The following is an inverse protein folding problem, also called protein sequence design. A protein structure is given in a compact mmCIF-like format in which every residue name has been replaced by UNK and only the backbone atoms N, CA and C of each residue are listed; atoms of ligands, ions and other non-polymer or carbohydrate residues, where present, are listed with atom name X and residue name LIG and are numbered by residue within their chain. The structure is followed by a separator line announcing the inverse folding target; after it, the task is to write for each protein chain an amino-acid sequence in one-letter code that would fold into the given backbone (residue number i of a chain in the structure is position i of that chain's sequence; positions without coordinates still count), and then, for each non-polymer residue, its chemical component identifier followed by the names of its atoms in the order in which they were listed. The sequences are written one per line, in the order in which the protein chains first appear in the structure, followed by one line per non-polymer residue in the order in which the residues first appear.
data_IF_553410104059
#
_entry.id   IF_553410104059
#
_cell.length_a   1.000
_cell.length_b   1.000
_cell.length_c   1.000
_cell.angle_alpha   90.00
_cell.angle_beta   90.00
_cell.angle_gamma   90.00
#
_symmetry.space_group_name_H-M   'P 1'
#
loop_
_entity.id
_entity.type
_entity.pdbx_description
1 polymer ?
#
# COMPACT_ATOMS: atom_id res chain seq x y z
N UNK A 1 -20.53 20.47 -27.32
CA UNK A 1 -20.61 20.25 -25.67
C UNK A 1 -19.54 19.61 -25.45
N UNK A 2 -18.62 19.91 -24.03
CA UNK A 2 -17.63 18.49 -23.92
C UNK A 2 -18.62 17.99 -22.31
N UNK A 3 -18.75 16.97 -22.90
CA UNK A 3 -19.00 16.01 -21.02
C UNK A 3 -18.87 16.08 -20.09
N UNK A 4 -19.25 16.98 -19.14
CA UNK A 4 -18.37 17.14 -18.07
C UNK A 4 -18.30 14.96 -17.80
N UNK A 5 -17.43 14.79 -16.80
CA UNK A 5 -16.74 13.29 -16.20
C UNK A 5 -17.42 13.98 -15.07
N UNK A 6 -18.31 12.86 -14.60
CA UNK A 6 -18.95 12.95 -13.06
C UNK A 6 -18.71 11.30 -12.79
N UNK A 7 -17.31 10.51 -13.23
CA UNK A 7 -17.01 9.61 -12.34
C UNK A 7 -16.64 9.76 -11.18
N UNK A 8 -16.74 9.03 -10.14
CA UNK A 8 -15.62 9.12 -8.90
C UNK A 8 -14.20 8.97 -9.14
N UNK A 9 -13.10 9.82 -8.55
CA UNK A 9 -11.96 10.14 -8.39
C UNK A 9 -10.86 9.01 -8.22
N UNK A 10 -10.05 8.24 -8.24
CA UNK A 10 -8.81 7.79 -7.50
C UNK A 10 -7.83 7.93 -7.92
N UNK A 11 -6.47 8.56 -7.00
CA UNK A 11 -5.27 8.31 -6.85
C UNK A 11 -4.43 7.37 -6.65
N UNK A 12 -3.41 6.23 -7.34
CA UNK A 12 -3.17 5.31 -7.10
C UNK A 12 -1.45 5.62 -7.17
N UNK A 13 -0.84 5.51 -5.86
CA UNK A 13 0.82 5.68 -5.93
C UNK A 13 1.11 4.29 -6.44
N UNK A 14 2.72 4.36 -6.93
CA UNK A 14 3.06 3.42 -7.59
C UNK A 14 3.26 2.33 -8.16
N UNK A 15 2.07 2.84 -9.43
CA UNK A 15 2.19 1.79 -10.81
C UNK A 15 2.53 1.46 -12.09
N UNK A 16 3.63 1.11 -11.73
CA UNK A 16 4.36 0.32 -12.35
C UNK A 16 4.45 -0.60 -12.69
N UNK A 17 5.03 -1.06 -14.36
CA UNK A 17 3.94 -2.76 -14.40
C UNK A 17 4.35 -3.67 -13.98
N UNK A 18 3.30 -4.66 -13.92
CA UNK A 18 3.43 -5.91 -12.91
C UNK A 18 3.53 -5.64 -11.62
N UNK A 19 3.56 -4.90 -11.11
CA UNK A 19 3.10 -3.79 -9.80
C UNK A 19 1.69 -4.29 -9.20
N UNK A 20 1.35 -4.55 -8.00
CA UNK A 20 0.19 -4.26 -7.69
C UNK A 20 -0.80 -3.03 -8.15
N UNK A 21 0.15 -1.79 -7.73
CA UNK A 21 -0.67 -0.11 -8.08
C UNK A 21 -0.87 -0.16 -9.53
N UNK A 22 -0.57 -1.40 -10.45
CA UNK A 22 -0.87 -1.37 -11.66
C UNK A 22 -2.27 -1.95 -11.81
N UNK A 23 -1.82 -3.22 -11.39
CA UNK A 23 -3.29 -4.52 -11.35
C UNK A 23 -4.64 -3.17 -10.37
N UNK A 24 -4.32 -2.61 -9.76
CA UNK A 24 -5.14 -1.78 -8.87
C UNK A 24 -5.68 -0.70 -9.60
N UNK A 25 -4.99 -0.11 -10.43
CA UNK A 25 -5.28 1.21 -11.24
C UNK A 25 -6.33 0.29 -12.26
N UNK A 26 -5.98 -0.50 -13.62
CA UNK A 26 -6.94 -1.30 -13.65
C UNK A 26 -8.50 -1.77 -13.40
N UNK A 27 -8.16 -2.23 -11.62
CA UNK A 27 -9.15 -2.94 -11.34
C UNK A 27 -10.80 -1.62 -11.04
N UNK A 28 -9.70 -0.75 -10.27
CA UNK A 28 -10.85 0.56 -10.45
C UNK A 28 -11.41 1.03 -11.75
N UNK A 29 -10.41 1.20 -12.49
CA UNK A 29 -11.03 2.04 -13.79
C UNK A 29 -12.10 0.87 -14.53
N UNK A 30 -11.90 -0.26 -14.33
CA UNK A 30 -12.94 -0.84 -14.71
C UNK A 30 -14.50 -1.38 -13.81
N UNK A 31 -14.31 -1.07 -12.67
CA UNK A 31 -15.26 -0.01 -12.07
C UNK A 31 -16.02 0.90 -12.14
N UNK A 32 -15.34 1.66 -13.47
CA UNK A 32 -16.10 2.76 -13.77
C UNK A 32 -15.21 4.18 -13.29
N UNK A 33 -14.60 3.85 -12.32
CA UNK A 33 -13.93 5.18 -11.65
C UNK A 33 -12.84 6.06 -13.02
N UNK A 34 -12.74 7.46 -12.48
CA UNK A 34 -11.97 7.76 -12.71
C UNK A 34 -10.43 8.07 -11.73
N UNK A 35 -9.43 7.31 -12.95
CA UNK A 35 -8.40 6.56 -12.25
C UNK A 35 -6.92 7.43 -12.47
N UNK A 36 -6.12 8.53 -11.61
CA UNK A 36 -5.16 9.23 -11.62
C UNK A 36 -3.68 7.68 -11.14
N UNK A 37 -3.00 7.69 -12.21
CA UNK A 37 -1.96 6.06 -12.02
C UNK A 37 -0.61 7.38 -12.02
N UNK A 38 0.03 6.54 -10.79
CA UNK A 38 1.20 7.73 -10.45
C UNK A 38 2.09 6.79 -10.89
N UNK A 39 3.74 7.42 -11.21
CA UNK A 39 4.84 6.30 -10.92
C UNK A 39 5.89 7.41 -11.38
N UNK A 40 7.21 7.20 -11.08
CA UNK A 40 8.36 7.64 -10.76
C UNK A 40 8.85 8.83 -12.11
N UNK A 41 8.09 7.65 -13.39
CA UNK A 41 8.28 8.03 -14.72
C UNK A 41 7.41 7.76 -15.29
N UNK A 42 6.24 8.89 -16.31
CA UNK A 42 5.71 8.39 -16.30
C UNK A 42 5.24 7.22 -17.78
N UNK A 43 6.59 7.19 -18.78
CA UNK A 43 7.20 6.34 -19.85
C UNK A 43 6.78 4.90 -19.48
N UNK A 44 6.69 5.02 -18.19
CA UNK A 44 6.71 3.37 -18.01
C UNK A 44 5.20 3.19 -17.50
N UNK A 45 4.22 3.97 -17.65
CA UNK A 45 2.46 4.01 -17.57
C UNK A 45 2.00 3.98 -18.95
N UNK A 46 2.75 3.79 -19.91
CA UNK A 46 2.23 3.50 -21.16
C UNK A 46 1.12 2.92 -21.41
N UNK A 47 1.29 1.60 -20.97
CA UNK A 47 0.06 0.53 -20.86
C UNK A 47 -1.18 1.38 -20.36
N UNK A 48 -1.14 1.44 -19.55
CA UNK A 48 -2.17 2.13 -18.40
C UNK A 48 -2.72 3.67 -19.31
N UNK A 49 -1.87 4.52 -19.91
CA UNK A 49 -2.51 5.21 -20.70
C UNK A 49 -3.58 4.59 -21.91
N UNK A 50 -2.30 3.55 -22.43
CA UNK A 50 -3.24 2.95 -23.84
C UNK A 50 -4.73 2.54 -23.40
N UNK A 51 -4.62 2.03 -22.26
CA UNK A 51 -6.08 1.75 -21.70
C UNK A 51 -7.41 2.68 -20.81
N UNK A 52 -6.94 4.04 -21.70
CA UNK A 52 -7.45 5.15 -20.85
C UNK A 52 -7.73 5.56 -19.54
N UNK A 53 -6.33 5.76 -19.12
CA UNK A 53 -6.13 5.29 -17.23
C UNK A 53 -5.36 6.59 -17.54
N UNK A 54 -5.38 7.78 -16.55
CA UNK A 54 -5.08 9.29 -16.91
C UNK A 54 -3.56 8.69 -16.21
N UNK A 55 -2.38 9.35 -16.53
CA UNK A 55 -1.26 8.95 -15.94
C UNK A 55 -0.39 10.01 -15.49
N UNK A 56 0.23 10.62 -14.05
CA UNK A 56 1.08 11.47 -13.58
C UNK A 56 2.59 11.07 -13.23
N UNK A 57 3.37 12.13 -13.35
CA UNK A 57 4.49 11.57 -12.70
C UNK A 57 4.36 11.98 -10.88
N UNK A 58 5.17 10.98 -10.01
CA UNK A 58 5.22 11.30 -8.48
C UNK A 58 6.23 10.59 -8.09
N UNK A 59 6.82 11.62 -7.57
CA UNK A 59 8.30 10.85 -6.62
C UNK A 59 7.93 11.44 -5.73
N UNK A 60 7.63 9.86 -4.99
CA UNK A 60 6.68 9.77 -3.59
C UNK A 60 7.31 10.30 -2.34
N UNK A 61 8.64 10.42 -2.19
CA UNK A 61 10.24 10.84 -1.30
C UNK A 61 10.58 12.20 -1.52
N UNK A 62 10.00 12.76 -2.55
CA UNK A 62 10.36 14.57 -3.06
C UNK A 62 9.02 15.23 -2.66
N UNK A 63 9.38 16.45 -2.07
CA UNK A 63 8.00 17.32 -1.43
C UNK A 63 7.48 17.91 -2.44
N UNK A 64 8.57 18.52 -3.86
CA UNK A 64 7.57 19.56 -5.12
C UNK A 64 7.05 18.45 -6.24
N UNK A 65 7.31 17.13 -6.23
CA UNK A 65 6.97 16.22 -6.92
C UNK A 65 5.15 16.19 -6.04
N UNK A 66 5.45 15.62 -4.65
CA UNK A 66 4.04 15.37 -4.43
C UNK A 66 3.09 16.88 -4.08
N UNK A 67 3.43 17.82 -4.17
CA UNK A 67 2.86 19.50 -4.50
C UNK A 67 2.75 19.53 -6.22
N UNK A 68 3.01 19.20 -6.77
CA UNK A 68 2.79 19.75 -8.34
C UNK A 68 1.70 18.23 -8.82
N UNK A 69 2.13 16.99 -8.16
CA UNK A 69 0.76 16.43 -8.40
C UNK A 69 -0.69 16.01 -7.84
N UNK A 70 -0.17 17.14 -6.91
CA UNK A 70 -1.71 17.53 -6.25
C UNK A 70 -2.92 18.78 -7.14
N UNK A 71 -1.66 19.78 -7.26
CA UNK A 71 -1.89 21.00 -7.96
C UNK A 71 -2.68 20.16 -9.88
N UNK A 72 -2.07 19.09 -10.26
CA UNK A 72 -2.52 18.86 -11.41
C UNK A 72 -3.75 18.37 -11.38
N UNK A 73 -4.02 17.23 -10.09
CA UNK A 73 -5.13 16.34 -9.64
C UNK A 73 -6.26 17.36 -9.47
N UNK A 74 -5.83 18.89 -8.86
CA UNK A 74 -6.68 20.13 -8.44
C UNK A 74 -7.15 20.54 -9.74
N UNK A 75 -6.65 20.44 -10.72
CA UNK A 75 -6.87 21.14 -11.86
C UNK A 75 -7.88 20.12 -12.55
N UNK A 76 -7.44 18.75 -12.49
CA UNK A 76 -8.22 17.73 -13.67
C UNK A 76 -9.23 17.51 -13.01
N UNK A 77 -9.20 17.81 -11.68
CA UNK A 77 -11.24 17.65 -11.24
C UNK A 77 -11.10 19.12 -10.60
N UNK A 78 -11.20 20.25 -10.36
CA UNK A 78 -12.18 21.42 -10.40
C UNK A 78 -12.40 21.93 -11.51
N UNK A 79 -11.17 21.91 -12.44
CA UNK A 79 -11.68 22.93 -13.97
C UNK A 79 -12.13 23.33 -14.81
N UNK A 80 -13.57 22.73 -14.66
CA UNK A 80 -14.67 22.70 -15.10
C UNK A 80 -16.04 23.00 -14.56
N UNK A 81 -15.79 23.44 -13.41
CA UNK A 81 -16.97 23.93 -12.48
C UNK A 81 -17.17 25.40 -11.71
N UNK A 82 -16.24 25.79 -12.24
CA UNK A 82 -16.22 27.35 -12.05
C UNK A 82 -17.06 28.19 -13.09
N UNK A 83 -17.34 27.92 -14.34
CA UNK A 83 -18.42 28.46 -15.30
C UNK A 83 -20.14 28.62 -14.73
N UNK A 84 -20.45 28.29 -13.85
CA UNK A 84 -21.54 28.08 -13.24
C UNK A 84 -21.49 28.93 -11.88
N UNK A 85 -21.63 29.86 -11.63
CA UNK A 85 -22.04 30.84 -10.93
C UNK A 85 -23.78 30.98 -10.67
N UNK A 86 -24.53 29.82 -10.92
CA UNK A 86 -26.26 29.72 -10.57
C UNK A 86 -26.19 29.42 -9.33
N UNK A 87 -27.27 29.64 -8.28
CA UNK A 87 -27.56 29.73 -7.37
C UNK A 87 -27.94 27.93 -6.91
N UNK A 88 -27.10 26.98 -6.48
CA UNK A 88 -27.63 25.59 -6.65
C UNK A 88 -27.20 25.17 -4.68
N UNK A 89 -28.06 24.89 -4.06
CA UNK A 89 -28.36 24.34 -3.33
C UNK A 89 -27.49 23.49 -2.11
N UNK A 90 -26.93 23.98 -1.02
CA UNK A 90 -25.64 23.75 -0.30
C UNK A 90 -25.23 21.90 0.27
N UNK A 91 -26.42 21.16 -0.37
CA UNK A 91 -26.21 19.58 0.13
C UNK A 91 -26.16 18.84 -1.51
N UNK A 92 -25.32 19.43 -2.46
CA UNK A 92 -24.83 18.36 -2.99
C UNK A 92 -23.29 17.95 -3.21
N UNK A 93 -23.01 16.73 -2.65
CA UNK A 93 -21.35 16.56 -2.11
C UNK A 93 -20.68 17.01 -3.63
N UNK A 94 -19.30 17.93 -3.51
CA UNK A 94 -18.78 18.47 -5.19
C UNK A 94 -18.48 16.72 -5.62
N UNK A 95 -19.18 16.63 -6.82
CA UNK A 95 -18.64 15.39 -7.33
C UNK A 95 -17.54 15.73 -8.47
N UNK A 96 -16.66 16.14 -7.87
CA UNK A 96 -15.26 16.76 -8.33
C UNK A 96 -14.35 16.38 -7.73
N UNK A 97 -14.46 16.28 -6.71
CA UNK A 97 -12.99 16.24 -5.79
C UNK A 97 -12.15 14.57 -5.57
N UNK A 98 -11.09 14.60 -5.06
CA UNK A 98 -10.63 13.37 -4.94
C UNK A 98 -11.18 13.05 -4.22
N UNK A 99 -11.80 11.02 -4.60
CA UNK A 99 -12.46 10.48 -3.51
C UNK A 99 -11.43 9.38 -2.73
N UNK A 100 -11.11 8.73 -3.10
CA UNK A 100 -9.43 7.69 -3.16
C UNK A 100 -8.31 8.05 -3.46
N UNK A 101 -7.58 7.48 -2.04
CA UNK A 101 -6.27 7.46 -2.66
C UNK A 101 -5.36 6.40 -1.85
N UNK A 102 -4.92 5.40 -2.53
CA UNK A 102 -4.60 4.69 -2.41
C UNK A 102 -2.79 4.49 -2.42
N UNK A 103 -2.27 4.13 -1.05
CA UNK A 103 -1.19 4.37 -0.98
C UNK A 103 0.07 3.10 -0.75
N UNK A 104 -0.35 3.19 -2.33
CA UNK A 104 0.73 1.43 -3.02
C UNK A 104 2.09 1.83 -3.08
N UNK A 105 2.35 2.54 -3.38
CA UNK A 105 4.01 2.86 -3.64
C UNK A 105 4.80 2.53 -2.23
N UNK A 106 6.08 1.60 -2.46
CA UNK A 106 6.54 1.06 -1.03
C UNK A 106 7.73 -0.02 -2.02
N UNK A 107 8.71 0.51 -1.05
CA UNK A 107 10.10 -0.49 -1.66
C UNK A 107 10.38 -1.69 -0.42
N UNK A 108 11.43 -2.71 -0.63
CA UNK A 108 11.35 -3.91 0.43
C UNK A 108 13.12 -3.85 0.98
N UNK A 109 13.23 -4.23 1.69
CA UNK A 109 14.86 -4.51 2.19
C UNK A 109 15.06 -5.79 3.10
N UNK A 110 15.35 -6.53 2.59
CA UNK A 110 16.03 -8.04 3.35
C UNK A 110 17.27 -7.99 3.35
N UNK A 111 17.78 -8.18 4.94
CA UNK A 111 19.05 -8.43 5.59
C UNK A 111 18.62 -8.64 7.01
N UNK A 112 19.88 -9.64 7.50
CA UNK A 112 20.33 -9.83 9.04
C UNK A 112 19.80 -8.57 9.62
N UNK A 113 19.15 -8.78 10.28
CA UNK A 113 19.18 -7.39 11.37
C UNK A 113 20.48 -6.82 11.96
N UNK A 114 21.44 -7.37 12.14
CA UNK A 114 22.77 -7.31 12.35
C UNK A 114 23.57 -6.49 11.44
N UNK A 115 23.27 -6.79 10.31
CA UNK A 115 24.00 -6.48 8.96
C UNK A 115 23.28 -5.38 8.11
N UNK A 116 22.61 -4.49 8.98
CA UNK A 116 21.69 -3.53 8.61
C UNK A 116 22.47 -2.45 7.73
N UNK A 117 22.82 -2.01 6.92
CA UNK A 117 22.81 -0.52 6.30
C UNK A 117 22.07 0.70 7.16
N UNK A 118 22.48 1.24 7.98
CA UNK A 118 21.29 2.49 8.66
C UNK A 118 20.96 3.53 7.70
N UNK A 119 21.84 4.01 6.61
CA UNK A 119 21.65 5.17 5.32
C UNK A 119 20.53 4.09 4.36
N UNK A 120 20.61 3.07 4.40
CA UNK A 120 19.61 1.82 3.38
C UNK A 120 18.07 1.88 4.37
N UNK A 121 18.34 1.46 5.71
CA UNK A 121 16.95 1.90 6.52
C UNK A 121 16.46 2.84 6.76
N UNK A 122 17.24 3.97 6.35
CA UNK A 122 16.76 5.57 6.38
C UNK A 122 15.69 5.65 5.00
N UNK A 123 15.88 5.24 4.08
CA UNK A 123 15.37 5.12 2.63
C UNK A 123 14.45 4.42 2.69
N UNK A 124 14.13 3.24 3.54
CA UNK A 124 13.17 2.71 3.62
C UNK A 124 11.99 3.23 4.24
N UNK A 125 12.29 3.73 5.27
CA UNK A 125 11.38 4.59 6.13
C UNK A 125 10.89 5.72 4.98
N UNK A 126 11.63 6.28 4.68
CA UNK A 126 11.38 7.75 3.80
C UNK A 126 10.52 7.53 2.86
N UNK A 127 10.29 6.16 1.81
CA UNK A 127 8.96 5.98 0.97
C UNK A 127 8.08 4.92 1.70
N UNK A 128 8.19 4.39 2.88
CA UNK A 128 7.55 3.04 2.98
C UNK A 128 6.15 4.34 4.56
N UNK A 129 6.89 5.45 4.82
CA UNK A 129 6.38 6.11 6.50
C UNK A 129 6.41 7.23 5.96
N UNK A 130 7.26 7.84 5.66
CA UNK A 130 7.56 9.73 5.67
C UNK A 130 6.49 10.12 4.44
N UNK A 131 7.01 9.47 3.26
CA UNK A 131 6.45 9.86 1.86
C UNK A 131 4.87 9.83 2.25
N UNK A 132 4.30 8.59 3.05
CA UNK A 132 2.76 8.28 3.06
C UNK A 132 2.22 9.34 4.04
N UNK A 133 2.69 9.79 5.46
CA UNK A 133 2.12 10.83 6.13
C UNK A 133 2.53 12.01 5.37
N UNK A 134 3.13 12.56 4.54
CA UNK A 134 3.50 14.03 3.66
C UNK A 134 2.64 13.72 2.44
N UNK A 135 1.88 12.45 1.29
CA UNK A 135 1.01 12.46 1.06
C UNK A 135 -0.39 13.02 1.02
N UNK A 136 -0.81 12.35 2.51
CA UNK A 136 -1.83 12.33 3.47
C UNK A 136 -2.22 13.27 4.13
N UNK A 137 -0.91 14.50 4.35
CA UNK A 137 -0.86 15.46 4.63
C UNK A 137 -1.44 16.46 3.36
N UNK A 138 -0.43 16.21 2.30
CA UNK A 138 -0.66 16.87 1.14
C UNK A 138 -2.53 17.08 0.44
N UNK A 139 -2.78 16.41 0.42
CA UNK A 139 -3.84 15.59 -0.57
C UNK A 139 -5.21 15.43 0.92
N UNK A 140 -5.04 15.88 2.04
CA UNK A 140 -6.19 15.57 3.12
C UNK A 140 -7.62 16.84 3.16
N UNK A 141 -6.66 18.09 1.90
CA UNK A 141 -8.39 18.99 1.70
C UNK A 141 -8.89 18.58 0.48
N UNK A 142 -8.63 17.79 0.24
CA UNK A 142 -9.59 17.05 -1.08
C UNK A 142 -9.98 15.93 -0.90
N UNK A 143 -9.82 15.16 0.12
CA UNK A 143 -10.47 14.04 0.32
C UNK A 143 -11.62 14.38 1.74
N UNK A 144 -10.99 15.59 2.47
CA UNK A 144 -12.07 16.07 3.26
C UNK A 144 -13.49 16.51 2.62
N UNK A 145 -12.69 17.38 1.86
CA UNK A 145 -13.59 18.32 0.74
C UNK A 145 -15.02 16.67 0.09
N UNK A 146 -14.41 15.66 -0.59
CA UNK A 146 -15.16 14.77 -1.07
C UNK A 146 -15.87 13.69 -0.02
N UNK A 147 -15.43 13.43 1.39
CA UNK A 147 -15.62 12.74 2.04
C UNK A 147 -15.03 11.58 2.12
N UNK A 148 -13.78 11.46 1.28
CA UNK A 148 -13.31 10.78 0.47
C UNK A 148 -12.72 9.42 0.77
N UNK A 149 -11.93 8.74 0.91
CA UNK A 149 -10.98 7.24 1.79
C UNK A 149 -9.54 7.35 1.21
N UNK A 150 -8.95 7.12 2.81
CA UNK A 150 -7.11 6.84 2.26
C UNK A 150 -7.14 5.48 2.30
N UNK A 151 -6.93 4.77 1.52
CA UNK A 151 -6.29 3.01 1.51
C UNK A 151 -4.56 3.20 1.62
N UNK A 152 -4.48 2.23 2.75
CA UNK A 152 -3.17 2.02 2.86
C UNK A 152 -2.72 0.57 2.47
N UNK A 153 -1.55 -0.05 1.88
CA UNK A 153 -1.36 -0.69 1.22
C UNK A 153 -0.11 -1.18 2.07
N UNK A 154 -0.56 -2.30 3.10
CA UNK A 154 0.53 -2.44 4.28
C UNK A 154 0.65 -4.11 4.02
N UNK A 155 1.11 -4.84 4.79
CA UNK A 155 1.64 -6.09 4.77
C UNK A 155 1.53 -7.15 5.77
N UNK A 156 1.60 -8.50 5.69
CA UNK A 156 1.58 -9.08 7.13
C UNK A 156 2.99 -9.07 7.71
N UNK A 157 4.04 -8.51 7.13
CA UNK A 157 5.66 -8.34 7.52
C UNK A 157 5.18 -7.13 9.03
N UNK A 158 4.06 -6.04 8.56
CA UNK A 158 3.70 -5.79 9.93
C UNK A 158 3.36 -6.15 10.88
N UNK A 159 3.29 -7.72 11.26
CA UNK A 159 2.31 -8.44 12.14
C UNK A 159 2.84 -9.48 12.31
N UNK A 160 3.76 -10.04 11.56
CA UNK A 160 4.28 -11.32 11.67
C UNK A 160 6.19 -10.58 11.89
N UNK A 161 7.35 -11.52 12.85
CA UNK A 161 8.75 -11.46 12.91
C UNK A 161 8.99 -12.04 11.56
N UNK A 162 8.95 -11.48 10.40
CA UNK A 162 9.42 -12.24 8.95
C UNK A 162 10.76 -12.09 8.94
N UNK A 163 11.03 -12.84 9.15
CA UNK A 163 13.10 -13.40 9.17
C UNK A 163 13.80 -12.80 8.28
N UNK A 164 14.63 -11.63 8.51
CA UNK A 164 15.50 -10.92 7.47
C UNK A 164 14.43 -9.71 7.26
N UNK A 165 14.15 -9.61 7.64
CA UNK A 165 12.99 -8.47 6.96
C UNK A 165 12.77 -7.31 7.76
N UNK A 166 13.57 -7.49 8.87
CA UNK A 166 13.25 -6.25 10.33
C UNK A 166 12.96 -5.08 10.02
N UNK A 167 13.73 -3.93 9.24
CA UNK A 167 13.10 -2.83 8.81
C UNK A 167 12.10 -2.59 8.18
N UNK A 168 12.17 -3.38 6.84
CA UNK A 168 10.56 -3.40 6.06
C UNK A 168 9.75 -3.45 7.24
N UNK A 169 9.55 -4.69 8.03
CA UNK A 169 8.57 -5.26 9.05
C UNK A 169 8.68 -4.18 10.09
N UNK A 170 9.33 -3.23 10.21
CA UNK A 170 9.08 -2.05 11.29
C UNK A 170 8.46 -1.16 10.58
N UNK A 171 8.96 -1.06 8.96
CA UNK A 171 8.15 0.17 8.13
C UNK A 171 6.42 -0.16 8.20
N UNK A 172 6.37 -1.45 8.03
CA UNK A 172 5.00 -1.79 7.70
C UNK A 172 4.31 -1.50 9.26
N UNK A 173 4.89 -2.04 10.17
CA UNK A 173 4.24 -2.10 11.48
C UNK A 173 3.77 -0.75 11.81
N UNK A 174 4.90 0.78 11.26
CA UNK A 174 4.46 2.00 11.68
C UNK A 174 3.63 2.87 10.78
N UNK A 175 3.23 1.84 9.42
CA UNK A 175 2.20 2.21 8.84
C UNK A 175 0.70 1.83 9.38
N UNK A 176 0.75 0.38 10.18
CA UNK A 176 0.06 0.17 10.64
C UNK A 176 -1.13 1.09 11.47
N UNK A 177 0.09 1.24 12.63
CA UNK A 177 -0.36 2.49 13.36
C UNK A 177 -0.45 3.64 12.99
N UNK A 178 0.36 4.27 12.23
CA UNK A 178 -0.38 5.37 11.67
C UNK A 178 -1.56 5.68 11.48
N UNK A 179 -1.42 4.20 10.19
CA UNK A 179 -3.14 4.13 9.54
C UNK A 179 -4.29 4.40 10.52
N UNK A 180 -3.87 3.51 11.62
CA UNK A 180 -5.18 3.71 13.03
C UNK A 180 -5.61 5.36 13.48
N UNK A 181 -4.21 6.08 13.78
CA UNK A 181 -4.55 7.00 14.50
C UNK A 181 -4.86 7.78 13.63
N UNK A 182 -4.36 7.84 12.24
CA UNK A 182 -4.93 9.09 11.34
C UNK A 182 -6.79 8.50 11.09
N UNK A 183 -7.44 7.34 11.23
CA UNK A 183 -8.60 6.77 11.31
C UNK A 183 -9.32 7.25 11.53
N UNK A 184 -8.92 7.24 13.26
CA UNK A 184 -10.09 8.08 14.37
C UNK A 184 -9.58 9.47 14.19
N UNK A 185 -8.68 10.05 14.13
CA UNK A 185 -8.53 11.33 13.80
C UNK A 185 -9.34 12.72 12.26
N UNK A 186 -9.69 11.54 11.44
CA UNK A 186 -10.27 11.76 10.21
C UNK A 186 -11.85 11.79 10.22
N UNK A 187 -12.29 11.07 11.18
CA UNK A 187 -13.74 10.25 11.65
C UNK A 187 -14.79 11.52 11.82
N UNK A 188 -14.11 12.24 12.39
CA UNK A 188 -14.82 13.84 12.15
C UNK A 188 -15.40 14.41 11.16
N UNK A 189 -14.03 14.05 10.22
CA UNK A 189 -14.21 14.98 8.85
C UNK A 189 -14.70 14.12 7.97
N UNK A 190 -15.50 12.86 7.79
CA UNK A 190 -16.24 12.16 7.59
C UNK A 190 -15.59 11.20 6.20
N UNK A 191 -14.09 11.62 6.45
CA UNK A 191 -13.06 10.82 5.99
C UNK A 191 -12.51 9.59 6.45
N UNK A 192 -12.85 8.44 5.43
CA UNK A 192 -12.35 7.10 5.87
C UNK A 192 -11.13 6.74 5.80
N UNK A 193 -10.26 5.75 6.75
CA UNK A 193 -8.83 5.58 6.48
C UNK A 193 -8.77 3.69 6.21
N UNK A 194 -8.80 3.01 5.63
CA UNK A 194 -8.76 1.29 5.39
C UNK A 194 -7.43 1.26 5.39
N UNK A 195 -6.62 -0.13 6.15
CA UNK A 195 -5.62 -0.36 5.88
C UNK A 195 -5.69 -1.61 5.27
N UNK A 196 -4.98 -2.07 4.24
CA UNK A 196 -5.11 -3.60 3.70
C UNK A 196 -3.87 -4.00 4.04
N UNK A 197 -3.64 -5.16 4.88
CA UNK A 197 -3.07 -6.43 4.97
C UNK A 197 -2.50 -7.07 3.95
N UNK A 198 -1.58 -6.78 3.50
CA UNK A 198 -1.25 -7.80 1.64
C UNK A 198 -0.47 -8.94 2.32
N UNK A 199 -0.89 -10.23 2.08
CA UNK A 199 0.03 -11.26 2.30
C UNK A 199 1.09 -11.20 0.85
N UNK A 200 1.20 -12.65 0.51
CA UNK A 200 2.04 -13.19 -0.83
C UNK A 200 1.31 -12.49 -2.00
N UNK A 201 1.92 -11.94 -2.76
CA UNK A 201 0.98 -11.17 -3.86
C UNK A 201 2.44 -11.06 -5.23
N UNK A 202 2.19 -11.77 -6.07
CA UNK A 202 2.71 -11.74 -7.46
C UNK A 202 3.19 -9.71 -7.87
N UNK A 203 4.51 -9.55 -7.53
CA UNK A 203 4.89 -8.04 -7.81
C UNK A 203 6.32 -8.12 -8.02
N UNK A 204 7.10 -7.05 -8.75
CA UNK A 204 8.26 -6.58 -8.45
C UNK A 204 8.88 -5.94 -7.14
N UNK A 205 8.27 -5.70 -6.18
CA UNK A 205 9.13 -5.50 -4.56
C UNK A 205 10.24 -5.42 -5.07
N UNK A 206 10.95 -6.72 -4.66
CA UNK A 206 11.96 -7.76 -4.80
C UNK A 206 12.86 -7.71 -6.01
N UNK A 207 12.39 -6.97 -7.22
CA UNK A 207 13.47 -7.58 -8.41
C UNK A 207 14.67 -6.86 -8.47
N UNK A 208 14.57 -5.69 -7.50
CA UNK A 208 16.02 -4.60 -7.72
C UNK A 208 16.66 -4.67 -5.97
N UNK A 209 16.51 -5.43 -5.32
CA UNK A 209 16.88 -6.27 -3.75
C UNK A 209 17.60 -7.17 -3.01
N UNK A 210 18.55 -7.70 -4.76
CA UNK A 210 19.08 -9.00 -3.97
C UNK A 210 20.64 -8.39 -3.72
N UNK A 211 20.88 -8.58 -2.71
CA UNK A 211 21.51 -8.19 -1.93
C UNK A 211 22.40 -9.60 -1.20
N UNK A 212 23.36 -9.50 -0.99
CA UNK A 212 24.84 -10.09 -0.66
C UNK A 212 24.84 -9.90 0.97
N UNK A 213 25.04 -10.75 1.71
CA UNK A 213 26.07 -11.23 2.73
C UNK A 213 27.06 -10.25 2.97
N UNK A 214 27.48 -9.25 4.07
CA UNK A 214 28.97 -9.04 4.77
C UNK A 214 29.50 -9.86 4.70
N UNK A 215 30.91 -10.14 4.50
CA UNK A 215 32.33 -11.04 4.68
C UNK A 215 31.97 -11.49 5.82
N UNK A 216 31.93 -10.86 6.74
CA UNK A 216 32.32 -11.02 8.69
C UNK A 216 30.83 -11.16 8.62
N UNK A 217 29.83 -11.75 8.20
CA UNK A 217 28.71 -11.49 8.84
C UNK A 217 28.37 -12.84 9.34
N UNK A 218 27.50 -13.08 10.28
CA UNK A 218 27.24 -14.46 11.33
C UNK A 218 26.48 -15.04 10.88
N UNK A 219 26.07 -14.84 9.81
CA UNK A 219 24.25 -15.27 9.19
C UNK A 219 25.19 -16.05 8.03
N UNK A 220 27.12 -15.84 7.90
CA UNK A 220 27.30 -17.03 6.43
C UNK A 220 26.85 -18.48 6.57
N UNK A 221 26.59 -18.59 7.74
CA UNK A 221 26.49 -20.23 7.59
C UNK A 221 25.32 -20.61 7.57
N UNK A 222 24.30 -19.80 6.83
CA UNK A 222 22.99 -19.97 6.35
C UNK A 222 22.70 -19.43 5.27
N UNK A 223 23.53 -18.62 4.56
CA UNK A 223 23.57 -18.21 3.42
C UNK A 223 22.63 -18.19 2.23
N UNK A 224 22.52 -19.75 1.80
CA UNK A 224 21.65 -20.44 1.02
C UNK A 224 19.84 -19.90 1.48
N UNK A 225 20.06 -20.00 2.62
CA UNK A 225 18.43 -19.66 3.23
C UNK A 225 18.16 -18.06 3.35
N UNK A 226 19.35 -17.48 3.42
CA UNK A 226 19.26 -16.10 3.07
C UNK A 226 18.81 -15.50 1.78
N UNK A 227 19.77 -16.39 0.76
CA UNK A 227 19.19 -16.15 -0.72
C UNK A 227 17.82 -16.45 -0.63
N UNK A 228 17.69 -17.70 -0.48
CA UNK A 228 16.16 -18.48 -0.53
C UNK A 228 15.17 -17.46 0.00
N UNK A 229 14.88 -16.74 1.37
CA UNK A 229 14.21 -15.59 1.71
C UNK A 229 14.12 -14.59 0.64
N UNK A 230 14.85 -14.16 -0.14
CA UNK A 230 14.68 -12.92 -1.06
C UNK A 230 13.63 -13.32 -1.93
N UNK A 231 13.24 -14.90 -2.33
CA UNK A 231 12.16 -15.07 -3.48
C UNK A 231 10.80 -15.34 -2.38
N UNK A 232 11.28 -15.79 -1.44
CA UNK A 232 10.40 -16.83 -0.85
C UNK A 232 9.15 -15.87 -0.64
N UNK A 233 8.90 -14.58 -0.63
CA UNK A 233 7.68 -14.06 -0.79
C UNK A 233 6.65 -13.71 -2.28
N UNK A 234 7.18 -14.18 -2.84
CA UNK A 234 6.45 -15.18 -4.10
C UNK A 234 6.30 -16.22 -4.56
N UNK A 235 6.90 -17.25 -3.35
CA UNK A 235 6.34 -18.41 -3.58
C UNK A 235 5.16 -18.58 -3.14
N UNK A 236 4.05 -19.34 -4.23
CA UNK A 236 2.85 -19.67 -4.03
C UNK A 236 1.66 -17.82 -4.18
N UNK A 237 2.65 -16.89 -4.27
CA UNK A 237 2.04 -15.76 -3.92
C UNK A 237 0.72 -15.81 -5.31
N UNK A 238 -0.43 -15.07 -4.89
CA UNK A 238 -1.94 -14.88 -5.56
C UNK A 238 -1.29 -14.08 -6.45
N UNK A 239 -2.17 -14.14 -7.92
CA UNK A 239 -2.52 -13.36 -8.97
C UNK A 239 -1.97 -11.76 -8.52
N UNK A 240 -1.48 -11.07 -9.35
CA UNK A 240 -1.81 -9.14 -8.45
C UNK A 240 -3.11 -8.58 -9.19
N UNK A 241 -3.52 -9.10 -10.39
CA UNK A 241 -4.62 -9.15 -11.02
C UNK A 241 -6.28 -9.65 -10.24
N UNK A 242 -6.00 -10.82 -9.71
CA UNK A 242 -6.96 -11.52 -8.74
C UNK A 242 -6.85 -10.83 -7.16
N UNK A 243 -6.08 -10.42 -6.98
CA UNK A 243 -5.83 -9.76 -5.68
C UNK A 243 -6.26 -8.21 -5.66
N UNK A 244 -6.34 -7.07 -6.56
CA UNK A 244 -6.30 -5.77 -7.24
C UNK A 244 -7.88 -5.88 -7.18
N UNK A 245 -8.60 -7.86 -8.22
CA UNK A 245 -10.09 -7.18 -8.03
C UNK A 245 -10.54 -7.48 -6.78
N UNK A 246 -10.12 -8.51 -6.10
CA UNK A 246 -10.83 -8.87 -4.56
C UNK A 246 -10.30 -7.86 -3.57
N UNK A 247 -9.74 -6.53 -3.55
CA UNK A 247 -9.39 -5.86 -2.64
C UNK A 247 -10.36 -4.74 -2.84
N UNK A 248 -10.56 -4.26 -4.42
CA UNK A 248 -11.26 -2.91 -4.59
C UNK A 248 -12.34 -3.41 -4.42
N UNK A 249 -13.26 -4.80 -4.86
CA UNK A 249 -14.41 -5.34 -4.57
C UNK A 249 -14.97 -4.87 -3.43
N UNK A 250 -13.70 -4.91 -2.62
CA UNK A 250 -14.20 -4.70 -1.15
C UNK A 250 -13.84 -3.37 -0.18
N UNK A 251 -13.31 -2.55 -1.14
CA UNK A 251 -13.16 -1.20 -0.73
C UNK A 251 -14.27 -0.13 -1.13
N UNK A 252 -14.94 -0.64 -2.42
CA UNK A 252 -15.83 0.38 -3.21
C UNK A 252 -17.53 -0.44 -2.45
N UNK A 253 -18.14 0.67 -2.18
CA UNK A 253 -19.44 -0.08 -1.81
C UNK A 253 -20.04 -1.19 -2.17
N UNK A 254 -20.17 -2.30 -1.97
CA UNK A 254 -20.74 -3.35 -2.84
C UNK A 254 -22.39 -3.32 -3.19
N UNK A 255 -23.12 -3.12 -4.46
CA UNK A 255 -24.30 -3.28 -4.89
C UNK A 255 -24.90 -4.57 -4.06
N UNK A 256 -24.92 -5.10 -3.29
CA UNK A 256 -25.29 -6.02 -2.02
C UNK A 256 -27.26 -5.90 -2.60
N UNK A 257 -27.60 -7.21 -2.83
CA UNK A 257 -28.85 -7.19 -2.41
C UNK A 257 -29.91 -6.62 -1.46
N UNK A 258 -30.52 -5.76 -1.18
CA UNK A 258 -31.16 -5.89 0.44
C UNK A 258 -32.17 -6.58 1.12
N UNK A 259 -31.84 -6.83 1.88
CA UNK A 259 -31.74 -5.97 3.33
C UNK A 259 -30.43 -6.26 4.17
N UNK A 260 -29.33 -6.68 3.39
CA UNK A 260 -28.44 -7.23 3.95
C UNK A 260 -27.23 -5.75 3.62
N UNK A 261 -27.15 -4.82 2.74
CA UNK A 261 -26.75 -3.77 2.91
C UNK A 261 -26.46 -3.45 4.03
N UNK A 262 -27.46 -2.61 5.61
CA UNK A 262 -27.54 -3.07 6.64
C UNK A 262 -26.52 -3.10 7.49
N UNK A 263 -26.15 -4.50 7.73
CA UNK A 263 -25.22 -5.58 8.36
C UNK A 263 -24.10 -5.57 8.01
N UNK A 264 -23.79 -5.09 6.94
CA UNK A 264 -22.40 -4.76 5.75
C UNK A 264 -22.14 -3.34 5.47
N UNK A 265 -22.41 -2.33 6.18
CA UNK A 265 -22.66 -1.04 6.21
C UNK A 265 -20.89 -0.81 5.84
N UNK A 266 -20.40 0.05 4.87
CA UNK A 266 -19.05 0.67 4.86
C UNK A 266 -17.97 0.87 6.09
N UNK A 267 -19.10 1.39 6.97
CA UNK A 267 -18.02 1.67 8.20
C UNK A 267 -17.51 0.89 9.23
N UNK A 268 -17.60 -0.81 8.70
CA UNK A 268 -17.08 -1.31 9.55
C UNK A 268 -15.44 -2.40 9.44
N UNK A 269 -15.23 -1.76 7.78
CA UNK A 269 -13.61 -2.20 7.04
C UNK A 269 -12.92 -1.34 7.48
N UNK A 270 -12.38 -1.48 8.70
CA UNK A 270 -11.34 -0.97 8.87
C UNK A 270 -9.65 -1.37 8.79
N UNK A 271 -9.56 -2.89 8.43
CA UNK A 271 -8.79 -3.69 7.87
C UNK A 271 -9.41 -4.68 6.87
N UNK A 272 -9.04 -4.67 5.84
CA UNK A 272 -8.92 -6.05 4.73
C UNK A 272 -7.81 -6.71 4.58
N UNK A 273 -7.66 -7.99 4.65
CA UNK A 273 -6.80 -8.73 4.55
C UNK A 273 -6.82 -10.14 3.23
N UNK A 274 -5.97 -9.72 2.68
CA UNK A 274 -5.92 -10.14 1.12
C UNK A 274 -4.45 -10.63 0.63
N UNK A 275 -4.72 -11.73 0.28
CA UNK A 275 -3.38 -12.34 -0.82
C UNK A 275 -2.61 -13.56 0.48
N UNK A 276 -1.61 -14.66 -0.31
CA UNK A 276 -1.89 -15.25 0.34
C UNK A 276 -1.02 -15.45 1.91
N UNK A 277 -1.80 -17.03 2.65
CA UNK A 277 -1.27 -16.25 4.02
C UNK A 277 -2.35 -15.89 5.06
N UNK A 278 -3.13 -14.44 4.04
CA UNK A 278 -3.38 -13.09 5.15
C UNK A 278 -4.67 -13.89 5.81
N UNK A 279 -5.47 -14.80 5.21
CA UNK A 279 -6.46 -15.13 6.35
C UNK A 279 -6.09 -16.61 7.61
N UNK A 280 -4.64 -17.28 7.28
CA UNK A 280 -4.37 -17.73 8.33
C UNK A 280 -3.78 -16.81 9.04
N UNK A 281 -2.66 -15.87 8.75
CA UNK A 281 -2.17 -14.61 9.95
C UNK A 281 -3.46 -13.99 10.71
N UNK A 282 -4.49 -13.78 10.08
CA UNK A 282 -5.42 -12.96 10.60
C UNK A 282 -6.12 -13.75 11.97
N UNK A 283 -6.26 -15.53 11.72
CA UNK A 283 -7.13 -16.28 12.71
C UNK A 283 -6.06 -16.45 14.10
N UNK A 284 -4.74 -16.93 13.29
CA UNK A 284 -3.22 -16.76 14.54
C UNK A 284 -3.32 -15.17 15.40
N UNK A 285 -3.37 -14.46 14.91
CA UNK A 285 -2.97 -13.13 15.50
C UNK A 285 -4.27 -12.57 16.37
N UNK A 286 -5.34 -13.06 15.56
CA UNK A 286 -6.73 -12.68 16.58
C UNK A 286 -6.69 -12.75 17.98
N UNK A 287 -5.76 -13.34 18.61
CA UNK A 287 -5.60 -13.30 20.09
C UNK A 287 -6.12 -14.65 20.87
N UNK A 288 -6.26 -15.81 20.01
CA UNK A 288 -5.97 -17.41 20.59
C UNK A 288 -4.69 -17.85 20.51
N UNK A 289 -3.95 -17.40 20.11
CA UNK A 289 -2.38 -17.98 19.79
C UNK A 289 -1.46 -17.25 19.67
N UNK A 290 -0.86 -17.92 20.50
CA UNK A 290 0.92 -17.82 21.15
C UNK A 290 1.68 -17.91 20.51
N UNK A 291 2.50 -15.92 20.47
CA UNK A 291 2.89 -14.96 19.35
C UNK A 291 4.69 -15.76 19.27
N UNK A 292 5.18 -16.81 20.14
CA UNK A 292 6.14 -17.43 19.81
C UNK A 292 5.59 -18.77 18.69
N UNK A 293 4.74 -18.78 18.07
CA UNK A 293 4.25 -19.87 17.08
C UNK A 293 4.97 -19.39 15.84
N UNK A 294 4.87 -18.04 15.74
CA UNK A 294 5.82 -17.20 14.70
C UNK A 294 7.36 -17.68 14.65
N UNK A 295 7.83 -17.20 16.02
CA UNK A 295 9.35 -17.38 16.05
C UNK A 295 9.88 -18.85 16.33
N UNK A 296 8.98 -19.81 16.79
CA UNK A 296 9.37 -21.32 16.38
C UNK A 296 9.42 -21.50 14.51
N UNK A 297 8.29 -20.62 13.94
CA UNK A 297 7.81 -21.18 12.36
C UNK A 297 9.45 -20.49 11.74
N UNK A 298 9.15 -19.33 11.50
CA UNK A 298 10.53 -18.67 11.22
C UNK A 298 11.85 -19.26 11.24
N UNK A 299 12.09 -19.54 12.68
CA UNK A 299 13.52 -20.46 13.27
C UNK A 299 13.79 -21.69 12.46
N UNK A 300 12.52 -22.28 12.26
CA UNK A 300 12.74 -23.32 11.55
C UNK A 300 13.10 -23.06 10.14
N UNK A 301 12.29 -22.79 9.61
CA UNK A 301 12.18 -22.06 8.47
C UNK A 301 13.51 -22.04 7.53
N UNK A 302 14.34 -21.07 8.29
CA UNK A 302 15.17 -19.96 8.09
C UNK A 302 16.56 -20.76 8.57
N UNK A 303 16.43 -21.84 9.36
CA UNK A 303 17.33 -22.25 10.44
C UNK A 303 18.46 -21.96 11.32
N UNK A 304 17.53 -20.88 12.03
CA UNK A 304 18.39 -19.40 12.84
C UNK A 304 19.31 -20.06 13.89
N UNK A 305 19.01 -21.61 14.23
CA UNK A 305 19.84 -22.33 15.18
C UNK A 305 21.09 -22.53 14.88
N UNK A 306 21.08 -22.57 13.69
CA UNK A 306 23.07 -22.78 12.90
C UNK A 306 23.85 -21.47 13.07
N UNK A 307 23.47 -20.17 13.53
CA UNK A 307 23.40 -19.12 14.10
C UNK A 307 24.63 -19.54 14.63
N UNK A 308 25.42 -19.25 14.98
CA UNK A 308 26.35 -19.15 16.61
C UNK A 308 26.95 -17.97 16.81
N UNK A 309 27.53 -18.10 17.84
CA UNK A 309 28.32 -17.09 18.27
C UNK A 309 30.18 -17.22 18.06
N UNK A 310 30.38 -16.64 16.97
CA UNK A 310 31.90 -16.59 16.94
C UNK A 310 32.60 -16.45 18.48
N UNK A 311 33.80 -17.67 18.67
CA UNK A 311 34.35 -17.06 19.86
C UNK A 311 35.50 -16.18 19.60
N UNK A 312 35.62 -15.32 20.18
CA UNK A 312 36.71 -14.59 19.41
C UNK A 312 38.11 -15.75 19.64
N UNK A 313 38.36 -16.02 18.07
CA UNK A 313 39.83 -17.07 18.73
C UNK A 313 40.49 -15.91 19.05
N UNK A 314 41.57 -16.00 20.62
CA UNK A 314 42.42 -15.18 21.24
C UNK A 314 43.95 -15.24 19.89
#
# INVERSE_FOLDING_TARGET
MTTVDVRKTVLVTGCAPGGIGHALAIAFHARGLRVFATARRTEQLASLSANGIETLSLVVDDDDSILACKATVEKLTNGRGLDYLGEFSTEVPSLWSLRWIVNNAGVSYIMPALDIDIAEAKKIFDVNVFAVIRICQVFSPLLIQAKGTIVMIGSLAGVVPYTFGSVYNASKAALHAYSNTLRVELAPLDVKVITVVTGGVKSRINAHTTRVLPQDSIYAVIEDNYVRRQGHSQEGAMPNDAYAESVVKQILPGAGPWPWRWFVSDARRKWIWQGNKSWLVYYISGGFTWTGVFDWYFTRLFQLWKVKRRDKQD
#
